data_IF_975175800304
#
_entry.id   IF_975175800304
#
_cell.length_a   1.000
_cell.length_b   1.000
_cell.length_c   1.000
_cell.angle_alpha   90.00
_cell.angle_beta   90.00
_cell.angle_gamma   90.00
#
_symmetry.space_group_name_H-M   'P 1'
#
loop_
_entity.id
_entity.type
_entity.pdbx_description
1 polymer ?
#
# COMPACT_ATOMS: atom_id res chain seq x y z
N UNK A 1 -19.09 5.05 1.16
CA UNK A 1 -18.00 5.82 1.72
C UNK A 1 -17.52 6.65 0.68
N UNK A 2 -16.94 7.55 0.94
CA UNK A 2 -16.79 8.44 0.24
C UNK A 2 -15.25 9.01 0.04
N UNK A 3 -14.85 8.97 -1.46
CA UNK A 3 -13.50 9.62 -2.01
C UNK A 3 -12.65 9.96 -1.44
N UNK A 4 -13.13 10.76 -0.31
CA UNK A 4 -11.64 11.46 0.24
C UNK A 4 -11.74 10.34 1.38
N UNK A 5 -12.54 9.65 2.09
CA UNK A 5 -12.45 9.03 3.04
C UNK A 5 -12.03 7.44 2.50
N UNK A 6 -11.34 7.31 1.49
CA UNK A 6 -10.58 6.16 0.53
C UNK A 6 -9.29 6.47 0.19
N UNK A 7 -9.09 8.03 0.11
CA UNK A 7 -8.00 8.60 0.12
C UNK A 7 -6.92 8.85 1.05
N UNK A 8 -7.77 8.47 2.37
CA UNK A 8 -7.31 8.53 3.65
C UNK A 8 -6.92 7.18 4.23
N UNK A 9 -7.52 6.25 3.45
CA UNK A 9 -7.13 4.93 3.86
C UNK A 9 -5.71 4.65 3.06
N UNK A 10 -5.70 5.11 1.38
CA UNK A 10 -4.86 4.65 0.56
C UNK A 10 -3.30 5.58 1.20
N UNK A 11 -3.94 6.31 1.79
CA UNK A 11 -2.32 7.66 2.06
C UNK A 11 -1.67 6.59 3.49
N UNK A 12 -2.55 5.89 4.28
CA UNK A 12 -2.42 5.86 5.42
C UNK A 12 -1.77 4.58 4.89
N UNK A 13 -1.96 3.43 4.34
CA UNK A 13 -1.36 2.87 3.58
C UNK A 13 -0.17 2.74 2.73
N UNK A 14 0.14 3.74 2.03
CA UNK A 14 1.36 4.43 1.42
C UNK A 14 2.00 4.58 2.61
N UNK A 15 1.97 4.99 3.57
CA UNK A 15 2.66 5.63 4.67
C UNK A 15 3.62 3.83 5.15
N UNK A 16 2.57 3.14 5.78
CA UNK A 16 3.20 2.10 6.08
C UNK A 16 4.02 1.03 5.29
N UNK A 17 3.60 0.71 4.22
CA UNK A 17 4.21 -0.03 2.95
C UNK A 17 5.85 1.17 2.86
N UNK A 18 5.42 2.33 3.07
CA UNK A 18 7.46 2.84 2.79
C UNK A 18 8.24 2.65 3.86
N UNK A 19 7.36 2.40 5.51
CA UNK A 19 7.79 2.50 6.70
C UNK A 19 8.55 0.82 6.68
N UNK A 20 7.84 -0.31 6.12
CA UNK A 20 7.56 -1.60 5.69
C UNK A 20 8.87 -1.51 4.87
N UNK A 21 9.52 -0.71 3.98
CA UNK A 21 10.23 -1.26 2.84
C UNK A 21 12.07 -0.34 3.22
N UNK A 22 11.70 0.48 4.17
CA UNK A 22 12.98 1.16 5.13
C UNK A 22 13.33 0.57 5.95
N UNK A 23 12.61 -0.03 6.70
CA UNK A 23 12.34 -1.32 7.47
C UNK A 23 13.57 -2.41 6.95
N UNK A 24 12.91 -3.32 5.70
CA UNK A 24 13.22 -4.36 4.89
C UNK A 24 15.43 -4.09 4.60
N UNK A 25 14.74 -2.75 3.79
CA UNK A 25 16.66 -2.28 3.47
C UNK A 25 17.50 -1.95 4.83
N UNK A 26 16.86 -1.81 5.13
CA UNK A 26 18.06 -1.94 7.18
C UNK A 26 18.38 -2.86 7.57
N UNK A 27 16.83 -3.93 7.60
CA UNK A 27 17.45 -5.51 7.60
C UNK A 27 18.14 -6.26 6.68
N UNK A 28 18.75 -5.85 5.82
CA UNK A 28 19.40 -6.59 4.49
C UNK A 28 20.99 -5.77 4.63
N UNK A 29 21.32 -5.53 5.86
CA UNK A 29 22.82 -5.38 6.18
C UNK A 29 23.04 -5.70 7.68
N UNK A 30 22.00 -6.56 8.22
CA UNK A 30 22.13 -7.21 9.53
C UNK A 30 22.80 -8.37 9.29
N UNK A 31 22.67 -9.31 7.96
CA UNK A 31 23.20 -10.59 8.02
C UNK A 31 23.74 -10.75 6.44
N UNK A 32 24.62 -11.56 5.86
CA UNK A 32 24.69 -11.79 4.28
C UNK A 32 23.84 -13.08 3.79
N UNK A 33 23.47 -13.59 5.14
CA UNK A 33 22.54 -14.81 5.46
C UNK A 33 21.41 -14.44 4.31
N UNK A 34 20.63 -13.29 5.32
CA UNK A 34 19.18 -12.57 5.02
C UNK A 34 19.22 -11.88 4.18
N UNK A 35 20.45 -11.44 3.84
CA UNK A 35 20.14 -10.07 2.90
C UNK A 35 19.74 -10.02 1.87
N UNK A 36 19.73 -11.27 1.07
CA UNK A 36 19.04 -11.51 -0.30
C UNK A 36 17.31 -11.41 0.18
N UNK A 37 16.75 -12.04 0.53
CA UNK A 37 15.44 -12.06 1.27
C UNK A 37 14.84 -11.01 1.78
N UNK A 38 15.55 -9.63 1.90
CA UNK A 38 14.85 -8.49 2.80
C UNK A 38 15.54 -7.78 1.35
N UNK A 39 16.19 -7.17 0.41
CA UNK A 39 16.58 -6.93 -0.14
C UNK A 39 15.12 -7.17 -1.76
N UNK A 40 15.32 -8.37 -1.58
CA UNK A 40 13.75 -8.72 -2.52
C UNK A 40 12.63 -8.46 -1.82
N UNK A 41 12.53 -8.49 -0.63
CA UNK A 41 11.15 -8.18 -0.23
C UNK A 41 10.80 -6.53 -0.23
N UNK A 42 11.94 -5.58 -0.27
CA UNK A 42 12.11 -4.58 -0.14
C UNK A 42 11.62 -3.66 -1.67
N UNK A 43 12.17 -4.61 -2.44
CA UNK A 43 11.69 -4.65 -4.29
C UNK A 43 10.30 -4.78 -4.61
N UNK A 44 9.65 -6.04 -3.97
CA UNK A 44 8.71 -6.56 -4.04
C UNK A 44 7.90 -5.33 -3.47
N UNK A 45 7.79 -4.42 -2.28
CA UNK A 45 7.18 -3.70 -1.91
C UNK A 45 7.57 -2.32 -2.36
N UNK A 46 8.00 -1.79 -3.04
CA UNK A 46 8.35 -0.46 -4.29
C UNK A 46 7.57 -0.70 -4.98
N UNK A 47 7.52 -2.15 -5.71
CA UNK A 47 5.81 -2.34 -6.26
C UNK A 47 5.00 -2.06 -6.25
N UNK A 48 4.68 -2.60 -5.30
CA UNK A 48 3.45 -2.23 -4.21
C UNK A 48 2.91 -0.62 -3.91
N UNK A 49 4.15 -0.47 -3.49
CA UNK A 49 3.86 1.30 -3.81
C UNK A 49 3.97 2.32 -4.72
N UNK A 50 4.44 1.63 -6.21
CA UNK A 50 4.23 2.55 -7.09
C UNK A 50 2.73 2.01 -7.64
N UNK A 51 2.07 1.12 -7.26
CA UNK A 51 0.72 0.81 -7.83
C UNK A 51 -0.11 1.71 -6.97
N UNK A 52 0.52 1.47 -5.84
CA UNK A 52 -0.61 2.40 -4.24
C UNK A 52 -0.51 4.28 -4.79
N UNK A 53 0.57 4.79 -5.47
CA UNK A 53 0.64 5.85 -6.16
C UNK A 53 -0.07 6.24 -7.15
N UNK A 54 -0.38 5.53 -7.84
CA UNK A 54 -0.70 5.37 -9.29
C UNK A 54 -2.49 5.71 -8.84
N UNK A 55 -2.70 4.64 -7.99
CA UNK A 55 -4.24 4.59 -7.86
C UNK A 55 -4.45 5.98 -6.80
N UNK A 56 -3.42 6.27 -6.06
CA UNK A 56 -4.28 7.79 -5.43
C UNK A 56 -4.08 9.07 -6.27
N UNK A 57 -3.27 8.98 -7.52
CA UNK A 57 -3.29 9.86 -8.29
C UNK A 57 -4.57 9.86 -9.22
N UNK A 58 -5.44 8.49 -9.61
CA UNK A 58 -6.34 8.49 -9.82
C UNK A 58 -7.21 8.65 -8.97
N UNK A 59 -7.36 8.47 -7.70
CA UNK A 59 -8.61 8.86 -7.20
C UNK A 59 -8.41 10.32 -6.91
N UNK A 60 -7.50 11.04 -6.84
CA UNK A 60 -7.23 12.76 -6.79
C UNK A 60 -7.91 13.70 -7.88
N UNK A 61 -8.63 12.69 -9.05
CA UNK A 61 -9.09 13.49 -9.93
C UNK A 61 -10.65 13.29 -10.06
N UNK A 62 -11.29 12.87 -8.61
CA UNK A 62 -12.59 13.00 -8.58
C UNK A 62 -13.08 13.83 -7.29
N UNK A 63 -13.97 14.14 -7.21
CA UNK A 63 -14.67 14.70 -5.87
C UNK A 63 -14.50 14.58 -4.76
N UNK A 64 -13.41 14.31 -3.96
CA UNK A 64 -13.93 13.53 -2.25
C UNK A 64 -14.97 13.87 -1.66
N UNK A 65 -16.23 14.49 -1.99
CA UNK A 65 -17.10 14.28 -1.37
C UNK A 65 -18.19 13.57 -2.02
N UNK A 66 -17.87 12.86 -3.66
CA UNK A 66 -18.95 11.65 -3.92
C UNK A 66 -18.67 10.08 -2.96
N UNK A 67 -19.79 9.87 -3.40
CA UNK A 67 -20.26 8.16 -2.83
C UNK A 67 -18.97 7.76 -3.97
N UNK A 68 -18.23 6.55 -3.34
CA UNK A 68 -17.49 5.75 -4.11
C UNK A 68 -17.89 4.65 -5.49
N UNK A 69 -19.36 4.81 -4.35
CA UNK A 69 -20.38 3.88 -5.33
C UNK A 69 -20.85 4.22 -6.71
N UNK A 70 -20.52 5.46 -6.88
CA UNK A 70 -20.79 6.18 -7.99
C UNK A 70 -19.85 5.99 -9.26
N UNK A 71 -18.39 5.70 -8.81
CA UNK A 71 -17.51 5.64 -9.99
C UNK A 71 -17.19 4.40 -10.34
N UNK A 72 -17.16 3.56 -8.83
CA UNK A 72 -16.57 1.89 -8.75
C UNK A 72 -17.58 0.82 -8.59
N UNK A 73 -17.59 -0.39 -9.27
CA UNK A 73 -18.68 -1.50 -8.93
C UNK A 73 -17.67 -1.77 -7.30
N UNK A 74 -19.43 -2.67 -6.53
CA UNK A 74 -18.86 -3.37 -5.07
C UNK A 74 -17.59 -4.15 -5.48
N UNK A 75 -17.43 -4.84 -6.22
CA UNK A 75 -16.40 -6.12 -6.13
C UNK A 75 -15.48 -5.06 -6.50
N UNK A 76 -15.45 -4.21 -6.85
CA UNK A 76 -13.68 -3.17 -7.16
C UNK A 76 -13.37 -2.74 -6.29
N UNK A 77 -14.46 -2.62 -5.70
CA UNK A 77 -13.77 -1.67 -4.38
C UNK A 77 -13.58 -2.59 -3.31
N UNK A 78 -14.47 -3.61 -3.24
CA UNK A 78 -13.81 -5.25 -1.91
C UNK A 78 -12.68 -5.24 -1.92
N UNK A 79 -12.27 -5.74 -3.52
CA UNK A 79 -10.98 -6.41 -3.57
C UNK A 79 -10.19 -5.38 -3.33
N UNK A 80 -10.29 -3.82 -4.04
CA UNK A 80 -9.18 -2.81 -3.12
C UNK A 80 -9.04 -2.52 -1.87
N UNK A 81 -9.99 -2.79 -0.96
CA UNK A 81 -9.85 -2.57 0.47
C UNK A 81 -9.09 -3.79 0.98
N UNK A 82 -9.73 -4.50 0.55
CA UNK A 82 -8.67 -6.05 0.92
C UNK A 82 -7.23 -5.72 0.56
N UNK A 83 -7.13 -5.90 -0.48
CA UNK A 83 -5.76 -5.30 -0.53
C UNK A 83 -5.03 -4.46 0.18
N UNK A 84 -5.53 -3.19 0.41
CA UNK A 84 -5.17 -2.06 1.60
C UNK A 84 -4.96 -2.58 2.64
N UNK A 85 -5.58 -3.55 2.91
CA UNK A 85 -5.75 -4.39 4.45
C UNK A 85 -4.81 -5.19 4.56
N UNK A 86 -3.97 -6.06 3.74
CA UNK A 86 -3.27 -7.23 3.76
C UNK A 86 -2.14 -6.33 3.76
N UNK A 87 -1.95 -4.96 2.57
CA UNK A 87 -0.68 -3.95 2.95
C UNK A 87 -0.48 -3.48 3.79
N UNK A 88 -1.45 -3.16 4.33
CA UNK A 88 -1.46 -2.41 6.10
C UNK A 88 -1.07 -3.46 7.22
N UNK A 89 -1.69 -4.89 6.73
CA UNK A 89 -0.80 -5.53 7.81
C UNK A 89 0.32 -6.51 7.35
N UNK A 90 0.84 -5.58 6.20
CA UNK A 90 2.39 -6.44 6.14
C UNK A 90 3.24 -6.12 7.19
N UNK A 91 3.29 -6.91 8.28
CA UNK A 91 4.12 -6.18 9.32
C UNK A 91 5.87 -5.99 9.02
N UNK A 92 6.53 -5.38 9.36
CA UNK A 92 7.98 -5.21 9.18
C UNK A 92 8.79 -5.93 9.73
N UNK A 93 7.91 -7.16 10.82
CA UNK A 93 8.58 -7.83 11.57
C UNK A 93 8.22 -9.13 11.19
N UNK A 94 7.04 -9.49 10.58
CA UNK A 94 7.20 -11.48 10.29
C UNK A 94 7.68 -11.86 9.26
N UNK A 95 9.07 -12.60 10.07
CA UNK A 95 9.62 -13.52 9.38
C UNK A 95 8.69 -14.66 8.75
#
# INVERSE_FOLDING_TARGET
MKIGELIQLLDETIANVKIAIIANQNRAFESPHTSYEFTQRALELQEDLDDLMKAREYLSKFDPEDEVENHFSEEELREFLKMLELLRNTDAHVY
#
